data_IF_545032246097
#
_entry.id   IF_545032246097
#
_cell.length_a   1.000
_cell.length_b   1.000
_cell.length_c   1.000
_cell.angle_alpha   90.00
_cell.angle_beta   90.00
_cell.angle_gamma   90.00
#
_symmetry.space_group_name_H-M   'P 1'
#
loop_
_entity.id
_entity.type
_entity.pdbx_description
1 polymer ?
#
# COMPACT_ATOMS: atom_id res chain seq x y z
N UNK A 1 -4.57 2.08 -10.53
CA UNK A 1 -5.24 2.77 -9.56
C UNK A 1 -3.99 4.01 -9.12
N UNK A 2 -4.49 5.16 -8.83
CA UNK A 2 -4.06 6.50 -8.18
C UNK A 2 -3.54 5.59 -6.25
N UNK A 3 -3.05 6.57 -6.23
CA UNK A 3 -2.73 6.55 -4.34
C UNK A 3 -3.90 7.14 -4.12
N UNK A 4 -4.46 8.07 -4.29
CA UNK A 4 -6.03 8.78 -4.03
C UNK A 4 -7.49 7.62 -4.26
N UNK A 5 -7.17 6.75 -4.84
CA UNK A 5 -8.12 5.97 -5.51
C UNK A 5 -7.83 4.69 -4.44
N UNK A 6 -6.74 4.51 -4.20
CA UNK A 6 -6.56 3.34 -3.36
C UNK A 6 -6.68 3.81 -1.53
N UNK A 7 -6.76 4.87 -1.47
CA UNK A 7 -7.14 5.07 -0.08
C UNK A 7 -8.75 5.61 0.08
N UNK A 8 -9.30 5.86 -1.08
CA UNK A 8 -10.70 5.80 -0.87
C UNK A 8 -11.70 4.28 -1.24
N UNK A 9 -10.44 3.80 -1.54
CA UNK A 9 -10.97 2.30 -1.26
C UNK A 9 -10.81 1.34 0.00
N UNK A 10 -9.98 1.61 0.53
CA UNK A 10 -9.82 1.42 1.88
C UNK A 10 -10.23 2.05 3.28
N UNK A 11 -11.21 3.13 2.53
CA UNK A 11 -11.91 3.74 3.20
C UNK A 11 -13.38 3.22 3.05
N UNK A 12 -13.49 2.30 2.38
CA UNK A 12 -15.27 1.85 2.42
C UNK A 12 -14.82 0.23 3.33
N UNK A 13 -14.13 0.30 4.29
CA UNK A 13 -13.53 -0.94 5.46
C UNK A 13 -12.95 -0.46 6.37
N UNK A 14 -12.19 0.52 6.59
CA UNK A 14 -11.64 0.62 7.47
C UNK A 14 -11.91 2.23 7.99
N UNK A 15 -12.23 2.70 9.21
CA UNK A 15 -12.37 3.75 9.59
C UNK A 15 -11.02 4.42 10.24
N UNK A 16 -10.69 5.34 10.07
CA UNK A 16 -9.50 6.48 10.15
C UNK A 16 -8.37 5.86 9.53
N UNK A 17 -7.12 6.15 10.44
CA UNK A 17 -5.68 5.39 9.80
C UNK A 17 -5.24 6.03 8.47
N UNK A 18 -5.29 7.28 8.39
CA UNK A 18 -5.17 8.20 7.22
C UNK A 18 -3.91 8.09 6.75
N UNK A 19 -2.86 7.68 7.87
CA UNK A 19 -1.24 8.03 7.74
C UNK A 19 -1.39 6.08 7.14
N UNK A 20 -1.37 5.37 8.16
CA UNK A 20 -0.67 3.99 7.35
C UNK A 20 -2.12 3.65 5.93
N UNK A 21 -2.90 3.70 5.72
CA UNK A 21 -3.61 4.14 4.17
C UNK A 21 -3.03 4.47 3.08
N UNK A 22 -2.34 5.78 3.19
CA UNK A 22 -1.11 6.23 2.65
C UNK A 22 -0.02 5.51 2.49
N UNK A 23 0.52 5.06 3.50
CA UNK A 23 2.15 4.18 3.19
C UNK A 23 1.66 3.32 2.52
N UNK A 24 0.61 2.29 2.59
CA UNK A 24 0.20 1.02 2.22
C UNK A 24 -0.22 1.54 0.56
N UNK A 25 -0.84 2.64 0.35
CA UNK A 25 -0.87 2.87 -1.03
C UNK A 25 0.08 3.23 -1.95
N UNK A 26 0.89 4.20 -1.18
CA UNK A 26 2.13 4.48 -2.18
C UNK A 26 3.08 3.54 -2.05
N UNK A 27 3.16 2.72 -1.69
CA UNK A 27 4.09 1.45 -1.69
C UNK A 27 3.30 0.71 -3.11
N UNK A 28 1.81 0.25 -2.70
CA UNK A 28 1.35 -0.30 -4.26
C UNK A 28 1.81 0.77 -5.68
N UNK A 29 1.71 2.03 -5.09
CA UNK A 29 1.97 2.70 -6.71
C UNK A 29 3.42 2.53 -6.55
N UNK A 30 4.41 2.53 -6.26
CA UNK A 30 5.79 2.27 -6.11
C UNK A 30 6.07 0.79 -6.93
N UNK A 31 5.73 -0.29 -6.41
CA UNK A 31 5.84 -1.38 -7.35
C UNK A 31 5.39 -1.46 -8.98
N UNK A 32 3.98 -0.23 -8.65
CA UNK A 32 3.45 0.08 -10.30
C UNK A 32 4.28 0.49 -11.31
N UNK A 33 5.14 1.49 -10.62
CA UNK A 33 5.99 2.76 -11.42
C UNK A 33 7.32 1.72 -11.24
N UNK A 34 8.10 1.04 -10.34
CA UNK A 34 9.13 0.02 -10.73
C UNK A 34 9.13 -0.78 -11.91
N UNK A 35 8.03 -0.83 -12.47
CA UNK A 35 7.32 -2.21 -13.38
C UNK A 35 8.06 -1.35 -14.40
N UNK A 36 7.50 -0.12 -14.97
CA UNK A 36 7.65 1.01 -15.60
C UNK A 36 9.24 1.61 -15.87
N UNK A 37 10.23 0.61 -15.21
CA UNK A 37 11.35 1.41 -15.53
C UNK A 37 12.28 0.86 -16.66
N UNK A 38 13.45 1.26 -16.66
CA UNK A 38 14.07 0.64 -17.58
C UNK A 38 14.55 -0.77 -17.29
N UNK A 39 14.60 -2.12 -17.29
CA UNK A 39 15.01 -3.55 -16.49
C UNK A 39 16.15 -3.30 -15.53
N UNK A 40 17.22 -2.67 -16.32
CA UNK A 40 18.53 -2.46 -15.00
C UNK A 40 18.79 -2.01 -13.32
N UNK A 41 17.99 -0.80 -14.23
CA UNK A 41 16.97 0.32 -12.66
C UNK A 41 15.94 -0.57 -12.35
N UNK A 42 15.22 -1.43 -12.69
CA UNK A 42 13.99 -1.94 -12.26
C UNK A 42 14.88 -2.88 -11.10
N UNK A 43 15.60 -3.69 -11.47
CA UNK A 43 16.25 -4.84 -10.73
C UNK A 43 17.19 -3.86 -9.38
N UNK A 44 17.65 -3.14 -9.26
CA UNK A 44 18.88 -2.30 -8.24
C UNK A 44 17.35 -1.21 -7.05
N UNK A 45 16.25 -1.18 -7.59
CA UNK A 45 15.01 -0.85 -7.16
C UNK A 45 14.20 -1.87 -6.12
N UNK A 46 14.62 -1.88 -4.60
CA UNK A 46 14.28 -2.67 -3.77
C UNK A 46 13.01 -2.43 -3.39
N UNK A 47 11.58 -3.14 -3.33
CA UNK A 47 10.57 -2.54 -2.52
C UNK A 47 10.24 -2.29 -1.45
N UNK A 48 9.30 -0.87 -1.05
CA UNK A 48 8.94 -0.30 0.06
C UNK A 48 8.06 -1.36 1.29
N UNK A 49 8.79 -2.15 1.80
CA UNK A 49 8.26 -2.95 3.16
C UNK A 49 7.82 -1.65 3.93
N UNK A 50 6.99 -2.18 4.80
CA UNK A 50 6.06 -1.21 5.55
C UNK A 50 6.15 -2.00 6.83
N UNK A 51 6.47 -1.68 8.20
CA UNK A 51 6.25 -1.85 9.52
C UNK A 51 4.94 -1.12 9.82
N UNK A 52 3.82 -1.89 10.42
CA UNK A 52 2.86 -1.28 11.24
C UNK A 52 3.01 -1.30 12.42
N UNK A 53 2.77 -0.47 13.30
CA UNK A 53 3.05 -0.09 15.03
C UNK A 53 1.71 0.17 15.58
N UNK A 54 1.07 -0.47 16.31
CA UNK A 54 -0.26 -0.57 16.92
C UNK A 54 -0.53 -1.35 17.93
N UNK A 55 -1.41 -1.18 18.93
CA UNK A 55 -2.41 -1.92 19.68
C UNK A 55 -3.21 -2.95 18.56
N UNK A 56 -3.18 -4.20 19.01
CA UNK A 56 -4.18 -4.86 18.50
C UNK A 56 -5.52 -4.36 18.23
N UNK A 57 -6.46 -5.11 17.56
CA UNK A 57 -8.08 -4.11 17.20
C UNK A 57 -7.90 -2.96 15.81
N UNK A 58 -6.48 -2.09 16.16
CA UNK A 58 -6.38 -0.93 15.31
C UNK A 58 -7.02 -1.09 13.43
N UNK A 59 -6.93 -2.23 12.94
CA UNK A 59 -6.98 -2.09 11.94
C UNK A 59 -5.71 -2.74 10.85
N UNK A 60 -4.71 -2.68 11.60
CA UNK A 60 -3.43 -3.00 10.76
C UNK A 60 -3.68 -4.49 9.57
N UNK A 61 -3.66 -5.64 10.30
CA UNK A 61 -3.95 -6.74 9.28
C UNK A 61 -5.38 -6.83 8.15
N UNK A 62 -6.38 -5.95 9.27
CA UNK A 62 -7.53 -5.56 7.73
C UNK A 62 -6.81 -4.89 6.39
N UNK A 63 -5.74 -3.42 6.64
CA UNK A 63 -5.15 -2.52 5.70
C UNK A 63 -4.62 -3.81 5.00
N UNK A 64 -3.69 -4.31 5.47
CA UNK A 64 -3.00 -5.40 4.51
C UNK A 64 -3.92 -6.34 3.87
N UNK A 65 -4.84 -6.64 4.23
CA UNK A 65 -5.58 -7.87 3.73
C UNK A 65 -6.82 -7.33 2.88
N UNK A 66 -7.13 -6.24 2.84
CA UNK A 66 -7.83 -5.20 1.53
C UNK A 66 -6.52 -4.95 0.68
N UNK A 67 -5.29 -4.46 0.96
CA UNK A 67 -4.83 -4.34 0.10
C UNK A 67 -3.97 -5.25 -0.86
N UNK A 68 -3.98 -6.62 -0.64
CA UNK A 68 -3.67 -7.62 -1.30
C UNK A 68 -4.97 -8.04 -2.45
N UNK A 69 -6.12 -7.68 -2.06
CA UNK A 69 -7.01 -7.98 -3.01
C UNK A 69 -7.25 -6.48 -3.97
N UNK A 70 -6.80 -5.66 -3.80
CA UNK A 70 -6.38 -4.55 -4.95
C UNK A 70 -5.01 -5.12 -5.33
N UNK A 71 -4.31 -5.70 -5.31
CA UNK A 71 -2.96 -5.98 -5.64
C UNK A 71 -2.81 -7.21 -6.59
N UNK A 72 -3.87 -8.06 -6.53
CA UNK A 72 -4.11 -8.99 -7.37
C UNK A 72 -4.64 -8.89 -8.60
#
# INVERSE_FOLDING_TARGET
>A
MTPREIVAELDRHIIGQGEAKRSVAIALRNRWRRIQLDPELMAEISPKNILMIGPTGVGKTEIARRLARLAG
#
